data_IF_748761729758
#
_entry.id   IF_748761729758
#
_cell.length_a   1.000
_cell.length_b   1.000
_cell.length_c   1.000
_cell.angle_alpha   90.00
_cell.angle_beta   90.00
_cell.angle_gamma   90.00
#
_symmetry.space_group_name_H-M   'P 1'
#
loop_
_entity.id
_entity.type
_entity.pdbx_description
1 polymer ?
#
# COMPACT_ATOMS: atom_id res chain seq x y z
N UNK A 1 6.56 -23.53 -8.55
CA UNK A 1 5.15 -22.44 -8.73
C UNK A 1 5.47 -21.20 -7.79
N UNK A 2 5.39 -21.46 -6.00
CA UNK A 2 5.94 -20.16 -5.00
C UNK A 2 6.95 -19.37 -5.43
N UNK A 3 8.26 -20.12 -5.58
CA UNK A 3 9.23 -19.49 -6.17
C UNK A 3 8.89 -18.93 -7.52
N UNK A 4 8.82 -19.04 -8.73
CA UNK A 4 8.23 -18.63 -10.19
C UNK A 4 7.19 -17.45 -9.82
N UNK A 5 6.39 -17.59 -8.80
CA UNK A 5 5.50 -16.18 -8.37
C UNK A 5 6.24 -14.96 -7.55
N UNK A 6 7.10 -15.92 -7.07
CA UNK A 6 7.95 -14.46 -6.10
C UNK A 6 9.05 -14.10 -6.87
N UNK A 7 9.35 -14.98 -7.87
CA UNK A 7 10.80 -14.56 -9.30
C UNK A 7 10.13 -13.34 -10.22
N UNK A 8 9.05 -13.60 -10.23
CA UNK A 8 8.23 -12.58 -11.36
C UNK A 8 7.78 -11.74 -11.00
N UNK A 9 7.30 -11.25 -9.71
CA UNK A 9 6.79 -10.16 -9.10
C UNK A 9 7.86 -9.56 -8.52
N UNK A 10 8.94 -9.88 -8.14
CA UNK A 10 10.32 -9.41 -7.91
C UNK A 10 11.42 -8.68 -9.22
N UNK A 11 10.65 -9.14 -10.26
CA UNK A 11 11.18 -8.53 -11.53
C UNK A 11 10.93 -6.84 -11.73
N UNK A 12 12.25 -6.41 -11.40
CA UNK A 12 12.67 -4.79 -11.49
C UNK A 12 12.25 -4.29 -12.97
N UNK A 13 11.38 -3.14 -12.58
CA UNK A 13 11.27 -2.45 -13.68
C UNK A 13 12.05 -1.18 -13.86
N UNK A 14 12.01 -0.49 -12.31
CA UNK A 14 13.14 0.24 -12.57
C UNK A 14 13.77 0.57 -11.79
N UNK A 15 15.58 0.57 -11.73
CA UNK A 15 16.44 0.97 -10.87
C UNK A 15 17.26 2.10 -10.64
N UNK A 16 17.51 3.03 -10.21
CA UNK A 16 18.43 3.75 -9.78
C UNK A 16 18.49 4.18 -8.63
N UNK A 17 19.52 5.00 -8.53
CA UNK A 17 20.20 5.95 -6.98
C UNK A 17 19.12 6.39 -6.58
N UNK A 18 17.70 6.51 -6.89
CA UNK A 18 16.84 6.97 -6.50
C UNK A 18 15.53 6.30 -6.73
N UNK A 19 15.53 5.59 -7.44
CA UNK A 19 14.30 4.82 -7.24
C UNK A 19 14.29 3.48 -7.50
N UNK A 20 13.58 2.38 -7.02
CA UNK A 20 13.39 0.98 -6.78
C UNK A 20 12.05 1.16 -7.10
N UNK A 21 11.33 -0.04 -8.29
CA UNK A 21 10.28 -0.10 -8.68
C UNK A 21 10.13 -2.12 -9.45
N UNK A 22 9.51 -2.69 -8.79
CA UNK A 22 9.30 -3.86 -9.58
C UNK A 22 7.82 -4.17 -9.57
N UNK A 23 7.13 -5.58 -9.94
CA UNK A 23 5.57 -5.65 -10.00
C UNK A 23 5.28 -5.68 -8.52
N UNK A 24 6.03 -6.17 -7.61
CA UNK A 24 5.50 -5.90 -6.06
C UNK A 24 5.38 -4.88 -5.39
N UNK A 25 5.93 -3.80 -6.06
CA UNK A 25 5.62 -2.32 -5.49
C UNK A 25 3.97 -1.78 -6.10
N UNK A 26 4.00 -2.26 -7.26
CA UNK A 26 2.52 -2.62 -7.52
C UNK A 26 1.51 -3.29 -7.12
N UNK A 27 1.46 -4.14 -6.76
CA UNK A 27 0.83 -4.93 -5.79
C UNK A 27 0.60 -4.61 -4.36
N UNK A 28 1.52 -4.04 -3.69
CA UNK A 28 1.19 -2.96 -2.38
C UNK A 28 0.32 -1.77 -2.50
N UNK A 29 0.58 -1.13 -3.52
CA UNK A 29 -0.10 -0.03 -4.39
C UNK A 29 -1.66 -0.22 -4.00
N UNK A 30 -2.01 -1.67 -4.63
CA UNK A 30 -3.52 -2.34 -5.03
C UNK A 30 -3.95 -2.86 -3.43
N UNK A 31 -3.32 -3.32 -2.55
CA UNK A 31 -3.48 -3.40 -1.48
C UNK A 31 -3.35 -2.53 -0.47
N UNK A 32 -2.87 -1.07 -0.53
CA UNK A 32 -3.08 -0.20 -0.11
C UNK A 32 -3.97 0.75 -0.65
N UNK A 33 -4.84 0.50 -1.31
CA UNK A 33 -5.97 1.09 -2.04
C UNK A 33 -7.31 -0.07 -0.94
N UNK A 34 -6.81 -1.23 -1.27
CA UNK A 34 -7.89 -2.17 -0.30
C UNK A 34 -8.15 -1.75 1.48
N UNK A 35 -6.62 -1.99 1.52
CA UNK A 35 -6.61 -1.53 3.23
C UNK A 35 -7.67 -0.45 3.78
N UNK A 36 -6.90 0.67 2.73
CA UNK A 36 -7.96 2.25 3.04
C UNK A 36 -9.02 2.11 3.22
N UNK A 37 -9.53 1.43 2.09
CA UNK A 37 -11.38 0.90 2.09
C UNK A 37 -11.34 0.18 3.27
N UNK A 38 -11.48 -0.72 3.71
CA UNK A 38 -11.74 -1.62 4.42
C UNK A 38 -11.62 -1.02 6.05
N UNK A 39 -10.18 -0.16 6.26
CA UNK A 39 -10.15 1.07 7.57
C UNK A 39 -11.40 1.91 7.23
N UNK A 40 -11.99 2.69 6.21
CA UNK A 40 -13.12 3.50 6.37
C UNK A 40 -13.81 3.11 6.20
N UNK A 41 -14.25 1.84 5.84
CA UNK A 41 -15.37 0.66 6.35
C UNK A 41 -15.57 0.33 7.35
N UNK A 42 -14.65 0.10 8.29
CA UNK A 42 -14.99 -0.26 9.64
C UNK A 42 -14.57 0.44 10.88
N UNK A 43 -13.79 1.69 10.16
CA UNK A 43 -13.26 2.68 11.45
C UNK A 43 -14.44 4.03 11.71
N UNK A 44 -14.96 4.26 10.85
CA UNK A 44 -16.61 4.84 10.64
C UNK A 44 -16.44 6.45 11.18
N UNK A 45 -15.17 7.11 11.19
CA UNK A 45 -14.46 8.15 11.16
C UNK A 45 -13.21 9.04 10.55
N UNK A 46 -13.78 9.09 9.77
CA UNK A 46 -12.73 9.70 8.38
C UNK A 46 -11.28 10.51 8.42
N UNK A 47 -10.84 10.46 10.09
CA UNK A 47 -9.76 11.02 10.76
C UNK A 47 -8.21 10.50 9.92
N UNK A 48 -7.49 11.28 10.44
CA UNK A 48 -5.80 11.15 10.13
C UNK A 48 -5.51 9.56 10.92
N UNK A 49 -5.86 9.32 12.15
CA UNK A 49 -5.89 7.77 12.54
C UNK A 49 -6.10 6.81 11.72
N UNK A 50 -6.39 6.89 10.29
CA UNK A 50 -6.92 6.11 9.35
C UNK A 50 -5.52 5.42 8.27
N UNK A 51 -4.98 6.72 8.46
CA UNK A 51 -3.44 6.00 8.13
C UNK A 51 -2.52 5.91 8.83
N UNK A 52 -2.65 6.24 10.31
CA UNK A 52 -1.58 5.34 11.02
C UNK A 52 -1.99 4.23 11.47
N UNK A 53 -3.24 3.40 10.80
CA UNK A 53 -3.77 2.47 10.90
C UNK A 53 -3.54 1.86 9.62
N UNK A 54 -3.33 2.97 8.49
CA UNK A 54 -2.77 2.19 7.75
C UNK A 54 -1.39 1.80 7.41
N UNK A 55 -0.55 2.88 7.64
CA UNK A 55 1.15 2.42 8.07
C UNK A 55 2.04 1.49 8.85
N UNK A 56 0.47 1.28 9.70
CA UNK A 56 1.00 0.29 10.82
C UNK A 56 0.47 -1.15 10.22
N UNK A 57 -0.51 -1.32 9.65
CA UNK A 57 -0.93 -2.91 9.01
C UNK A 57 0.88 -2.99 8.12
N UNK A 58 0.74 -2.05 7.00
CA UNK A 58 1.57 -2.49 6.20
C UNK A 58 3.17 -2.47 6.45
N UNK A 59 3.63 -1.62 7.82
CA UNK A 59 4.79 -1.84 8.48
C UNK A 59 4.43 -3.48 9.25
N UNK A 60 3.67 -3.76 9.72
CA UNK A 60 3.63 -4.91 10.14
C UNK A 60 3.74 -6.51 9.07
N UNK A 61 2.92 -5.98 8.07
CA UNK A 61 3.57 -6.67 6.75
C UNK A 61 4.77 -7.03 6.62
N UNK A 62 5.47 -6.37 6.03
CA UNK A 62 7.12 -6.41 5.90
C UNK A 62 7.97 -7.00 6.98
N UNK A 63 7.17 -6.68 8.06
CA UNK A 63 7.74 -7.38 9.36
C UNK A 63 7.95 -9.20 8.96
N UNK A 64 6.61 -9.22 8.76
CA UNK A 64 6.21 -10.38 8.59
C UNK A 64 6.84 -10.94 7.47
N UNK A 65 6.99 -10.60 5.62
CA UNK A 65 7.52 -10.91 4.80
C UNK A 65 9.37 -11.14 5.52
N UNK A 66 9.81 -10.23 5.99
CA UNK A 66 11.12 -10.20 6.22
C UNK A 66 11.31 -11.83 7.00
N UNK A 67 10.58 -11.90 8.34
CA UNK A 67 10.58 -13.09 9.36
C UNK A 67 9.68 -14.47 8.68
N UNK A 68 9.16 -14.14 8.25
CA UNK A 68 8.50 -15.84 7.59
C UNK A 68 8.89 -16.21 5.59
N UNK A 69 9.47 -14.77 5.15
CA UNK A 69 9.00 -15.76 3.75
C UNK A 69 10.83 -15.26 3.10
N UNK A 70 11.47 -15.01 4.16
CA UNK A 70 13.14 -15.21 3.85
C UNK A 70 13.62 -15.21 2.21
N UNK A 71 12.90 -14.38 1.71
CA UNK A 71 12.67 -14.92 0.55
C UNK A 71 13.32 -13.74 -0.96
N UNK A 72 13.88 -12.97 -0.30
CA UNK A 72 15.40 -12.04 -0.99
C UNK A 72 15.88 -11.70 0.42
N UNK A 73 17.18 -11.47 0.28
CA UNK A 73 17.48 -10.70 0.96
C UNK A 73 17.38 -8.83 0.81
N UNK A 74 15.81 -8.37 0.65
CA UNK A 74 15.24 -7.32 1.19
C UNK A 74 16.27 -6.43 1.43
N UNK A 75 16.72 -5.66 0.22
CA UNK A 75 17.61 -4.24 0.88
C UNK A 75 16.53 -3.50 1.22
N UNK A 76 17.00 -2.25 2.74
CA UNK A 76 15.94 -1.93 3.40
C UNK A 76 15.30 -0.46 2.23
N UNK A 77 15.70 -0.19 1.10
CA UNK A 77 15.02 0.27 0.32
C UNK A 77 14.00 0.16 -0.28
N UNK A 78 13.81 -1.41 -0.63
CA UNK A 78 12.65 -2.44 -0.98
C UNK A 78 12.05 -1.93 0.14
N UNK A 79 12.10 -1.92 1.16
CA UNK A 79 10.73 -1.94 2.51
C UNK A 79 10.02 -0.53 2.26
N UNK A 80 11.43 0.18 2.16
CA UNK A 80 10.63 1.67 1.89
C UNK A 80 10.08 2.04 0.97
N UNK A 81 10.53 1.61 0.06
CA UNK A 81 9.78 1.61 -1.21
C UNK A 81 7.97 1.15 -1.02
N UNK A 82 7.74 0.28 -0.94
CA UNK A 82 6.71 -0.56 0.03
C UNK A 82 6.04 -0.14 0.54
N UNK A 83 6.49 0.13 1.34
CA UNK A 83 5.63 0.81 2.37
C UNK A 83 5.15 2.02 1.86
N UNK A 84 5.58 3.22 0.68
CA UNK A 84 5.63 4.26 0.33
C UNK A 84 4.59 4.28 -1.08
N UNK A 85 4.38 3.19 -1.52
CA UNK A 85 3.35 2.65 -2.53
C UNK A 85 2.32 1.86 -2.13
N UNK A 86 2.32 1.65 -0.53
CA UNK A 86 1.08 1.22 -0.40
C UNK A 86 0.32 2.47 0.63
N UNK A 87 0.85 2.82 1.18
CA UNK A 87 0.39 4.40 1.65
C UNK A 87 -0.04 5.10 0.38
N UNK A 88 0.62 5.37 -0.33
CA UNK A 88 0.31 5.63 -1.66
C UNK A 88 -0.97 5.65 -2.12
N UNK A 89 -1.45 4.08 -2.22
CA UNK A 89 -2.09 3.77 -2.93
C UNK A 89 -3.47 4.12 -1.44
N UNK A 90 -3.48 3.90 -0.31
CA UNK A 90 -4.41 4.69 0.54
C UNK A 90 -5.09 6.10 0.33
N UNK A 91 -3.90 6.70 0.07
CA UNK A 91 -3.70 8.10 -0.39
C UNK A 91 -4.93 8.21 -2.04
N UNK A 92 -4.85 7.54 -2.95
CA UNK A 92 -5.55 7.46 -3.92
C UNK A 92 -7.04 7.48 -3.69
N UNK A 93 -6.96 6.14 -2.49
CA UNK A 93 -8.65 6.01 -2.61
C UNK A 93 -9.00 6.54 -1.30
N UNK A 94 -8.29 7.65 -0.38
CA UNK A 94 -8.70 8.67 0.84
C UNK A 94 -9.25 9.77 -0.18
N UNK A 95 -8.65 10.11 -1.62
CA UNK A 95 -8.70 11.27 -2.30
C UNK A 95 -10.24 11.20 -2.91
N UNK A 96 -9.91 9.72 -3.73
CA UNK A 96 -11.83 9.56 -4.17
C UNK A 96 -12.73 9.61 -3.24
N UNK A 97 -12.69 9.14 -1.79
CA UNK A 97 -13.70 8.81 -1.56
C UNK A 97 -14.46 10.14 -0.99
N UNK A 98 -13.41 11.26 -0.33
CA UNK A 98 -13.57 12.37 -0.31
C UNK A 98 -14.40 12.97 -1.35
N UNK A 99 -13.56 13.16 -2.08
CA UNK A 99 -14.32 13.83 -3.63
C UNK A 99 -16.23 13.17 -4.02
N UNK A 100 -16.29 11.82 -3.83
CA UNK A 100 -17.74 10.92 -3.88
C UNK A 100 -18.57 11.94 -2.76
N UNK A 101 -18.21 12.40 -1.31
CA UNK A 101 -19.03 12.63 -0.01
C UNK A 101 -19.77 14.03 -0.56
N UNK A 102 -18.50 14.44 -0.96
CA UNK A 102 -18.89 16.18 -1.13
C UNK A 102 -19.64 16.28 -2.63
N UNK A 103 -19.32 15.69 -3.17
CA UNK A 103 -20.23 16.09 -4.46
C UNK A 103 -21.91 15.27 -3.96
N UNK A 104 -21.45 14.49 -3.22
CA UNK A 104 -23.17 14.18 -2.14
C UNK A 104 -23.65 14.98 -1.55
N UNK A 105 -23.00 15.46 -0.85
CA UNK A 105 -23.90 16.87 -0.04
C UNK A 105 -23.78 18.09 -1.00
N UNK A 106 -23.81 18.11 -2.07
CA UNK A 106 -23.99 19.49 -2.74
C UNK A 106 -25.27 18.77 -3.59
N UNK A 107 -25.33 17.70 -4.15
CA UNK A 107 -26.67 16.90 -4.79
C UNK A 107 -28.03 16.90 -3.75
N UNK A 108 -27.97 17.36 -2.68
CA UNK A 108 -28.48 17.55 -1.51
C UNK A 108 -29.05 18.78 -1.41
N UNK A 109 -28.14 19.72 -0.98
CA UNK A 109 -28.52 20.98 -0.90
C UNK A 109 -29.59 22.08 -2.16
#
# INVERSE_FOLDING_TARGET
MINEIVEFLGTVILNNNYFFIDYWSFIHLFFGVVLMFLIIKLADDGKWHNFFNLFLILFLWEIFEVMVLWIKPEIFLDIFYDLMFGMLGGIIYWKLNKRKNEKQKETLK
#
